data_IF_144059821284
#
_entry.id   IF_144059821284
#
_cell.length_a   1.000
_cell.length_b   1.000
_cell.length_c   1.000
_cell.angle_alpha   90.00
_cell.angle_beta   90.00
_cell.angle_gamma   90.00
#
_symmetry.space_group_name_H-M   'P 1'
#
loop_
_entity.id
_entity.type
_entity.pdbx_description
1 polymer ?
#
# COMPACT_ATOMS: atom_id res chain seq x y z
N UNK A 1 8.21 0.08 -0.38
CA UNK A 1 8.66 1.47 -0.69
C UNK A 1 8.31 2.25 0.68
N UNK A 2 9.42 3.16 1.46
CA UNK A 2 8.73 3.73 2.76
C UNK A 2 8.43 5.23 2.27
N UNK A 3 7.65 5.61 2.67
CA UNK A 3 7.14 7.17 2.56
C UNK A 3 7.79 7.40 3.59
N UNK A 4 7.88 9.37 3.08
CA UNK A 4 8.93 9.97 4.16
C UNK A 4 8.28 10.09 5.47
N UNK A 5 6.93 9.79 5.60
CA UNK A 5 6.01 9.90 7.28
C UNK A 5 6.71 8.30 7.76
N UNK A 6 7.34 7.86 7.62
CA UNK A 6 7.65 6.03 7.74
C UNK A 6 6.73 5.30 7.49
N UNK A 7 5.86 5.69 6.74
CA UNK A 7 4.66 4.68 6.04
C UNK A 7 5.40 3.98 5.11
N UNK A 8 4.84 2.38 5.17
CA UNK A 8 5.56 1.62 3.89
C UNK A 8 4.30 0.97 3.04
N UNK A 9 4.80 0.94 2.32
CA UNK A 9 4.14 -0.44 1.27
C UNK A 9 5.34 -1.35 0.91
N UNK A 10 4.60 -2.74 0.76
CA UNK A 10 4.77 -4.10 0.25
C UNK A 10 3.89 -4.47 -0.42
N UNK A 11 4.55 -4.57 -1.85
CA UNK A 11 3.45 -5.30 -3.14
C UNK A 11 3.95 -4.40 -4.14
N UNK A 12 3.28 -4.79 -5.36
CA UNK A 12 3.43 -3.95 -6.86
C UNK A 12 3.28 -2.93 -7.38
N UNK A 13 3.75 -1.97 -7.84
CA UNK A 13 3.32 -0.57 -8.55
C UNK A 13 3.21 -0.91 -9.69
N UNK A 14 2.15 0.40 -10.34
CA UNK A 14 1.92 0.57 -11.54
C UNK A 14 1.98 2.41 -11.96
N UNK A 15 2.82 2.87 -12.88
CA UNK A 15 2.65 4.02 -12.82
C UNK A 15 2.77 4.77 -11.69
N UNK A 16 3.91 4.01 -10.63
CA UNK A 16 4.11 5.17 -9.39
C UNK A 16 3.25 4.97 -8.25
N UNK A 17 2.51 3.96 -8.34
CA UNK A 17 0.89 4.10 -7.36
C UNK A 17 0.91 2.31 -7.17
N UNK A 18 0.35 2.27 -5.95
CA UNK A 18 0.28 0.91 -5.47
C UNK A 18 -0.74 0.21 -6.44
N UNK A 19 -0.65 -0.90 -6.69
CA UNK A 19 -1.31 -2.00 -7.70
C UNK A 19 -1.63 -3.33 -7.59
N UNK A 20 -2.47 -4.44 -7.56
CA UNK A 20 -2.41 -5.66 -7.76
C UNK A 20 -2.23 -5.60 -5.52
N UNK A 21 -2.11 -7.41 -5.47
CA UNK A 21 -1.81 -7.71 -4.06
C UNK A 21 -0.72 -6.82 -3.65
N UNK A 22 -1.05 -6.43 -2.47
CA UNK A 22 -0.15 -5.12 -1.88
C UNK A 22 -0.67 -5.22 0.28
N UNK A 23 0.49 -4.95 0.60
CA UNK A 23 0.35 -4.62 2.18
C UNK A 23 0.83 -3.01 2.58
N UNK A 24 -0.48 -1.80 3.05
CA UNK A 24 0.40 -0.84 3.33
C UNK A 24 0.37 -0.99 5.09
N UNK A 25 1.53 -0.22 5.70
CA UNK A 25 1.86 -0.48 6.94
C UNK A 25 2.07 0.95 7.38
N UNK A 26 1.00 1.73 7.92
CA UNK A 26 1.44 2.76 8.77
C UNK A 26 2.59 2.67 9.86
N UNK A 27 2.98 3.55 9.81
CA UNK A 27 4.09 4.21 11.21
C UNK A 27 3.41 3.36 13.10
N UNK A 28 2.08 3.51 13.22
CA UNK A 28 1.37 2.86 14.05
C UNK A 28 1.25 1.67 14.57
N UNK A 29 1.57 1.00 13.01
CA UNK A 29 1.73 -0.40 13.35
C UNK A 29 0.26 -0.89 12.44
N UNK A 30 -0.43 0.09 12.49
CA UNK A 30 -1.89 -1.19 11.71
C UNK A 30 -1.22 -1.50 10.15
N UNK A 31 -2.38 -1.96 9.60
CA UNK A 31 -1.65 -2.60 8.27
C UNK A 31 -3.29 -3.13 7.41
N UNK A 32 -3.33 -2.49 6.01
CA UNK A 32 -4.21 -2.72 5.39
C UNK A 32 -3.84 -3.52 4.32
N UNK A 33 -4.22 -4.70 4.28
CA UNK A 33 -3.74 -5.30 3.48
C UNK A 33 -5.21 -5.92 2.28
N UNK A 34 -4.53 -6.27 1.02
CA UNK A 34 -5.59 -6.57 -0.20
C UNK A 34 -4.97 -6.54 -1.83
N UNK A 35 -6.26 -6.29 -2.56
CA UNK A 35 -5.95 -5.60 -3.55
C UNK A 35 -6.12 -4.24 -3.86
N UNK A 36 -5.29 -3.63 -4.45
CA UNK A 36 -4.48 -2.06 -4.36
C UNK A 36 -5.28 -2.07 -6.25
N UNK A 37 -6.09 -0.81 -6.65
CA UNK A 37 -6.00 -0.11 -8.11
C UNK A 37 -5.76 1.12 -8.05
N UNK A 38 -4.37 2.19 -8.39
CA UNK A 38 -4.35 3.31 -8.43
C UNK A 38 -4.45 3.72 -7.40
N UNK A 39 -3.43 3.17 -6.26
CA UNK A 39 -3.54 3.67 -4.83
C UNK A 39 -4.14 3.61 -4.04
N UNK A 40 -5.16 3.22 -4.16
CA UNK A 40 -6.48 2.80 -3.30
C UNK A 40 -6.72 1.14 -2.63
N UNK A 41 -6.83 1.22 -2.02
CA UNK A 41 -6.90 -0.66 -1.13
C UNK A 41 -8.45 -0.69 -1.59
N UNK A 42 -8.78 -1.70 -2.18
CA UNK A 42 -10.52 -2.44 -2.29
C UNK A 42 -10.26 -3.11 -1.79
N UNK A 43 -11.64 -3.08 -0.79
CA UNK A 43 -12.34 -3.50 0.16
C UNK A 43 -13.16 -4.07 -0.31
N UNK A 44 -13.84 -5.53 0.01
CA UNK A 44 -14.76 -5.64 -0.37
C UNK A 44 -16.01 -5.54 0.36
#
# INVERSE_FOLDING_TARGET
YSYANGDRFVGYFKQDQPHGQGAFIVTDGQVYAGEWDQGVLLAD
#
